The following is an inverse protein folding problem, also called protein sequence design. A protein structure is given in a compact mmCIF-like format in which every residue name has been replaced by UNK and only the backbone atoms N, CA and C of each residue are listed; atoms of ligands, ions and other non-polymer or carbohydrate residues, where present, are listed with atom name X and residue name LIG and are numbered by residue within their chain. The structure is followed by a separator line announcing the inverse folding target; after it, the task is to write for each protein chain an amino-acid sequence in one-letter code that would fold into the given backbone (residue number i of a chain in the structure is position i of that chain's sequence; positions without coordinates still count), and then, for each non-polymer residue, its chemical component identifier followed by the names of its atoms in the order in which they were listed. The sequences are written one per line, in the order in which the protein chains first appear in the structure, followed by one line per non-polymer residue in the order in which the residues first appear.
data_IF_583922554363
#
_entry.id   IF_583922554363
#
_cell.length_a   1.000
_cell.length_b   1.000
_cell.length_c   1.000
_cell.angle_alpha   90.00
_cell.angle_beta   90.00
_cell.angle_gamma   90.00
#
_symmetry.space_group_name_H-M   'P 1'
#
loop_
_entity.id
_entity.type
_entity.pdbx_description
1 polymer ?
#
# COMPACT_ATOMS: atom_id res chain seq x y z
N UNK A 1 -17.72 11.43 -2.17
CA UNK A 1 -17.04 10.15 -1.48
C UNK A 1 -17.31 8.92 -1.96
N UNK A 2 -15.40 8.75 -2.32
CA UNK A 2 -15.68 6.91 -2.71
C UNK A 2 -15.33 6.37 -1.57
N UNK A 3 -16.10 5.51 -1.61
CA UNK A 3 -16.14 4.27 -0.92
C UNK A 3 -15.39 2.65 -1.16
N UNK A 4 -14.70 2.27 0.04
CA UNK A 4 -14.50 0.95 -0.02
C UNK A 4 -13.61 0.96 -1.43
N UNK A 5 -12.81 1.45 -1.66
CA UNK A 5 -11.81 1.18 -3.52
C UNK A 5 -10.97 0.26 -3.32
N UNK A 6 -11.27 -0.47 -4.19
CA UNK A 6 -9.93 -1.98 -4.22
C UNK A 6 -9.22 -1.71 -5.36
N UNK A 7 -7.89 -1.69 -5.26
CA UNK A 7 -6.67 -1.88 -6.14
C UNK A 7 -5.63 -3.15 -6.17
N UNK A 8 -6.39 -3.49 -7.15
CA UNK A 8 -5.88 -4.99 -7.57
C UNK A 8 -4.63 -4.38 -8.57
N UNK A 9 -3.84 -5.07 -8.50
CA UNK A 9 -2.33 -4.63 -9.18
C UNK A 9 -1.34 -6.30 -9.14
N UNK A 10 -0.64 -6.57 -9.81
CA UNK A 10 0.26 -6.98 -9.68
C UNK A 10 1.70 -6.53 -8.81
N UNK A 11 2.30 -7.01 -8.52
CA UNK A 11 3.70 -6.06 -7.29
C UNK A 11 4.56 -5.12 -8.39
N UNK A 12 4.83 -5.78 -9.93
CA UNK A 12 5.77 -4.88 -10.88
C UNK A 12 4.85 -4.17 -11.18
N UNK A 13 3.42 -4.03 -11.40
CA UNK A 13 2.45 -3.03 -12.12
C UNK A 13 2.57 -1.60 -11.05
N UNK A 14 2.76 -2.47 -10.14
CA UNK A 14 2.64 -1.00 -8.69
C UNK A 14 3.68 -0.33 -8.89
N UNK A 15 5.12 -0.87 -8.48
CA UNK A 15 6.09 -0.46 -8.22
C UNK A 15 6.24 0.38 -10.18
N UNK A 16 6.03 -0.34 -11.26
CA UNK A 16 6.23 0.41 -12.42
C UNK A 16 5.21 1.63 -12.69
N UNK A 17 4.53 1.68 -12.15
CA UNK A 17 3.47 3.07 -11.85
C UNK A 17 3.83 4.00 -11.02
N UNK A 18 4.66 3.97 -10.31
CA UNK A 18 5.26 5.29 -9.36
C UNK A 18 6.29 6.04 -10.58
N UNK A 19 5.99 7.60 -10.55
CA UNK A 19 6.02 8.52 -10.96
C UNK A 19 6.95 9.54 -10.02
N UNK A 20 6.50 9.48 -8.58
CA UNK A 20 6.92 10.74 -8.12
C UNK A 20 7.44 10.23 -6.57
N UNK A 21 8.25 10.63 -6.12
CA UNK A 21 8.31 10.06 -4.26
C UNK A 21 9.01 11.28 -3.19
N UNK A 22 7.75 11.45 -2.30
CA UNK A 22 8.15 12.51 -1.33
C UNK A 22 9.23 12.47 -0.70
N UNK A 23 10.00 13.69 0.34
CA UNK A 23 11.06 13.16 0.90
C UNK A 23 10.62 13.48 2.14
N UNK A 24 9.76 12.66 2.57
CA UNK A 24 8.64 12.48 4.36
C UNK A 24 8.63 11.63 4.74
N UNK A 25 9.80 10.73 4.43
CA UNK A 25 9.36 8.86 4.75
C UNK A 25 9.26 8.92 6.28
N UNK A 26 8.39 8.11 6.82
CA UNK A 26 7.64 8.09 8.27
C UNK A 26 7.51 6.52 8.49
N UNK A 27 7.53 6.05 9.75
CA UNK A 27 7.07 4.69 9.98
C UNK A 27 6.36 4.69 11.75
N UNK A 28 5.67 4.26 11.44
CA UNK A 28 4.21 3.36 12.73
C UNK A 28 4.45 2.21 13.11
N UNK A 29 4.23 1.99 14.52
CA UNK A 29 4.46 0.81 15.15
C UNK A 29 2.75 0.30 14.65
N UNK A 30 2.53 -0.84 14.27
CA UNK A 30 1.14 -1.66 14.03
C UNK A 30 1.46 -3.34 14.11
N UNK A 31 0.76 -3.66 14.47
CA UNK A 31 0.36 -5.48 14.35
C UNK A 31 -0.22 -5.91 13.23
N UNK A 32 0.56 -6.76 12.38
CA UNK A 32 0.30 -7.33 10.94
C UNK A 32 -0.20 -8.75 11.00
N UNK A 33 -1.29 -9.29 10.52
CA UNK A 33 -1.22 -11.22 10.39
C UNK A 33 -0.72 -11.65 9.67
N UNK A 34 0.27 -12.35 10.29
CA UNK A 34 1.50 -13.06 9.34
C UNK A 34 0.52 -15.19 9.45
N UNK A 35 1.33 -15.71 8.23
CA UNK A 35 0.84 -16.41 8.35
C UNK A 35 -0.45 -17.28 8.08
N UNK A 36 -0.65 -18.57 8.18
CA UNK A 36 -2.57 -19.10 7.90
C UNK A 36 -2.08 -20.27 8.20
N UNK A 37 -2.86 -20.28 9.40
CA UNK A 37 -3.76 -19.22 10.23
C UNK A 37 -3.34 -18.08 10.53
N UNK A 38 -3.60 -16.82 10.44
CA UNK A 38 -3.01 -15.78 10.77
C UNK A 38 -2.65 -15.58 12.21
N UNK A 39 -1.51 -15.06 12.24
CA UNK A 39 -1.19 -14.77 13.55
C UNK A 39 -0.63 -13.33 13.66
N UNK A 40 -1.24 -12.17 14.60
CA UNK A 40 -0.80 -11.31 15.09
C UNK A 40 0.83 -10.84 15.33
N UNK A 41 1.63 -10.17 14.85
CA UNK A 41 2.54 -9.50 15.14
C UNK A 41 3.32 -8.27 15.03
N UNK A 42 3.93 -7.53 16.36
CA UNK A 42 4.25 -6.37 16.46
C UNK A 42 5.48 -6.45 14.87
N UNK A 43 4.80 -4.98 14.38
CA UNK A 43 5.80 -4.73 13.02
C UNK A 43 5.72 -3.16 12.96
N UNK A 44 6.98 -2.38 12.21
CA UNK A 44 6.72 -1.06 11.65
C UNK A 44 6.18 -1.31 10.32
N UNK A 45 5.11 -0.25 10.03
CA UNK A 45 4.92 0.38 8.59
C UNK A 45 5.27 1.51 7.71
N UNK A 46 5.56 2.00 7.17
CA UNK A 46 6.00 3.21 6.79
C UNK A 46 6.60 2.92 4.91
N UNK A 47 5.97 4.49 4.63
CA UNK A 47 6.62 4.62 3.49
C UNK A 47 6.56 6.01 3.16
N UNK A 48 7.69 6.74 2.41
CA UNK A 48 7.21 8.41 1.84
C UNK A 48 6.01 8.54 1.07
N UNK A 49 5.23 9.01 0.93
CA UNK A 49 4.32 9.46 0.15
C UNK A 49 4.35 9.15 -1.14
N UNK A 50 3.77 7.99 -1.81
CA UNK A 50 3.95 7.99 -3.40
C UNK A 50 2.69 9.10 -4.36
N UNK A 51 2.83 8.67 -5.67
CA UNK A 51 2.63 9.21 -6.78
C UNK A 51 2.35 8.13 -7.60
N UNK A 52 1.01 7.38 -8.28
CA UNK A 52 0.79 6.49 -8.94
C UNK A 52 0.16 7.01 -10.25
N UNK A 53 0.63 6.48 -11.52
CA UNK A 53 -0.04 6.71 -12.59
C UNK A 53 -0.32 5.56 -13.40
N UNK A 54 -1.34 5.98 -13.88
CA UNK A 54 -1.87 4.87 -15.28
C UNK A 54 -2.55 3.64 -14.55
N UNK A 55 -2.78 3.39 -13.44
CA UNK A 55 -3.71 2.73 -12.44
C UNK A 55 -5.22 2.57 -12.76
N UNK A 56 -5.81 1.39 -12.29
CA UNK A 56 -7.29 1.49 -12.37
C UNK A 56 -7.90 1.14 -11.15
N UNK A 57 -8.94 1.74 -10.50
CA UNK A 57 -9.09 1.44 -9.39
C UNK A 57 -10.73 1.13 -9.52
N UNK A 58 -11.14 -0.27 -8.97
CA UNK A 58 -11.87 -0.96 -9.29
C UNK A 58 -13.36 -0.13 -8.13
N UNK A 59 -14.10 0.36 -8.60
CA UNK A 59 -15.47 0.44 -7.78
C UNK A 59 -16.15 -0.33 -7.88
N UNK A 60 -16.66 -0.95 -6.45
CA UNK A 60 -17.62 -1.72 -5.99
C UNK A 60 -18.84 -1.97 -7.13
#
# INVERSE_FOLDING_TARGET
MIRDPVLDITSKGFWSSVVDVANDLSFDAATCGKGDPGQGVPVWHGAPHIKLEGIKILAP
#
